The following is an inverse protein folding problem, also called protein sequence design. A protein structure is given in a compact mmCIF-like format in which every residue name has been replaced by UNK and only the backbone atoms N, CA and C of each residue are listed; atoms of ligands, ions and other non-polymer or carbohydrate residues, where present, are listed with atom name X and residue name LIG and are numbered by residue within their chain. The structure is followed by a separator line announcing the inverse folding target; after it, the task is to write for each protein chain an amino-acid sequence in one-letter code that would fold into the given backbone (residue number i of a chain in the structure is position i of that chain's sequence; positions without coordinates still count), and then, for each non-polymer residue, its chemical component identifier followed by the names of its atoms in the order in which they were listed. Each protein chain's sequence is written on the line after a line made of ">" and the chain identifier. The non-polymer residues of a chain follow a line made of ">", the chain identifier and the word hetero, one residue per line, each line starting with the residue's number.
data_IF_247434557348
#
_entry.id   IF_247434557348
#
_cell.length_a   1.000
_cell.length_b   1.000
_cell.length_c   1.000
_cell.angle_alpha   90.00
_cell.angle_beta   90.00
_cell.angle_gamma   90.00
#
_symmetry.space_group_name_H-M   'P 1'
#
loop_
_entity.id
_entity.type
_entity.pdbx_description
1 polymer ?
#
# COMPACT_ATOMS: atom_id res chain seq x y z
N UNK A 1 -23.49 0.10 0.22
CA UNK A 1 -22.65 0.73 0.28
C UNK A 1 -21.68 1.34 1.43
N UNK A 2 -20.25 0.85 1.08
CA UNK A 2 -19.52 1.74 3.48
C UNK A 2 -19.24 2.54 2.93
N UNK A 3 -19.08 3.82 3.83
CA UNK A 3 -19.03 5.03 4.01
C UNK A 3 -17.71 5.09 3.16
N UNK A 4 -16.61 4.70 3.35
CA UNK A 4 -15.77 4.66 2.31
C UNK A 4 -15.06 4.75 1.17
N UNK A 5 -15.99 3.89 0.40
CA UNK A 5 -15.75 3.32 -0.98
C UNK A 5 -15.61 4.19 -2.11
N UNK A 6 -15.86 5.51 -1.92
CA UNK A 6 -16.34 6.86 -2.77
C UNK A 6 -14.95 7.68 -2.34
N UNK A 7 -13.78 6.92 -1.79
CA UNK A 7 -12.51 7.97 -0.77
C UNK A 7 -12.17 7.65 -2.52
N UNK A 8 -11.32 8.26 -3.13
CA UNK A 8 -10.07 8.44 -4.42
C UNK A 8 -9.16 7.47 -3.46
N UNK A 9 -8.41 7.59 -1.81
CA UNK A 9 -7.58 7.00 -1.71
C UNK A 9 -7.77 5.68 -1.23
N UNK A 10 -8.79 5.39 -0.64
CA UNK A 10 -9.25 4.00 -0.77
C UNK A 10 -9.20 3.19 -1.60
N UNK A 11 -9.76 3.67 -2.74
CA UNK A 11 -9.95 3.15 -4.09
C UNK A 11 -8.40 3.01 -4.72
N UNK A 12 -7.58 4.02 -4.59
CA UNK A 12 -6.22 3.65 -5.00
C UNK A 12 -5.59 2.55 -4.44
N UNK A 13 -5.97 2.36 -2.78
CA UNK A 13 -5.08 1.47 -2.40
C UNK A 13 -5.74 -0.39 -2.03
N UNK A 14 -6.92 0.13 -2.36
CA UNK A 14 -8.04 -1.66 -2.93
C UNK A 14 -7.15 -1.86 -4.09
N UNK A 15 -6.99 -1.18 -4.99
CA UNK A 15 -6.39 -1.38 -6.42
C UNK A 15 -4.95 -1.97 -6.23
N UNK A 16 -3.90 -1.06 -5.03
CA UNK A 16 -2.37 -2.00 -4.88
C UNK A 16 -2.71 -2.73 -3.99
N UNK A 17 -3.88 -3.51 -2.82
CA UNK A 17 -4.27 -4.48 -2.24
C UNK A 17 -4.29 -5.92 -3.20
N UNK A 18 -4.94 -5.64 -4.47
CA UNK A 18 -5.69 -6.74 -5.19
C UNK A 18 -4.52 -6.64 -6.19
N UNK A 19 -3.76 -5.41 -6.48
CA UNK A 19 -2.60 -5.51 -7.37
C UNK A 19 -1.40 -6.78 -7.01
N UNK A 20 -1.51 -6.52 -5.43
CA UNK A 20 0.11 -7.11 -4.73
C UNK A 20 -0.23 -8.90 -4.91
N UNK A 21 -1.88 -8.91 -4.37
CA UNK A 21 -1.88 -10.26 -4.22
C UNK A 21 -1.71 -10.84 -5.61
N UNK A 22 -2.11 -10.26 -6.65
CA UNK A 22 -2.00 -11.32 -8.17
C UNK A 22 -0.73 -11.20 -8.18
N UNK A 23 0.35 -10.23 -8.41
CA UNK A 23 1.89 -9.81 -8.55
C UNK A 23 2.51 -11.74 -7.69
N UNK A 24 2.01 -11.25 -6.21
CA UNK A 24 3.06 -12.25 -5.18
C UNK A 24 2.72 -13.33 -5.35
N UNK A 25 1.05 -13.82 -5.88
CA UNK A 25 0.89 -15.12 -6.42
C UNK A 25 2.25 -15.76 -7.45
N UNK A 26 2.66 -15.20 -8.44
CA UNK A 26 3.54 -15.40 -9.33
C UNK A 26 5.08 -14.94 -8.85
N UNK A 27 5.71 -14.81 -7.93
CA UNK A 27 6.43 -14.83 -7.36
C UNK A 27 7.29 -16.37 -7.05
N UNK A 28 8.83 -16.23 -6.88
CA UNK A 28 9.37 -17.59 -7.04
C UNK A 28 8.68 -17.71 -5.14
N UNK A 29 8.67 -19.38 -4.76
CA UNK A 29 8.53 -19.73 -3.72
C UNK A 29 8.86 -19.14 -2.45
N UNK A 30 10.61 -18.69 -2.79
CA UNK A 30 11.05 -18.01 -1.56
C UNK A 30 10.78 -16.83 -1.28
N UNK A 31 10.45 -16.41 -2.08
CA UNK A 31 9.81 -14.63 -2.33
C UNK A 31 8.43 -14.61 -1.73
N UNK A 32 7.51 -15.58 -2.71
CA UNK A 32 6.36 -15.81 -1.81
C UNK A 32 6.12 -15.48 -0.49
N UNK A 33 6.95 -16.86 0.46
CA UNK A 33 6.56 -16.73 1.16
C UNK A 33 7.19 -15.96 2.47
N UNK A 34 8.44 -15.00 2.22
CA UNK A 34 8.86 -14.09 2.65
C UNK A 34 8.51 -12.89 2.24
N UNK A 35 9.25 -12.07 1.61
CA UNK A 35 9.08 -10.70 1.17
C UNK A 35 7.39 -10.35 0.44
N UNK A 36 6.86 -11.58 -0.55
CA UNK A 36 5.86 -11.36 -1.01
C UNK A 36 4.43 -11.30 0.43
N UNK A 37 4.83 -12.18 1.43
CA UNK A 37 3.54 -11.90 2.79
C UNK A 37 3.36 -10.50 3.33
N UNK A 38 5.17 -10.22 3.39
CA UNK A 38 5.17 -8.97 3.98
C UNK A 38 4.42 -7.44 3.11
N UNK A 39 4.73 -8.12 1.91
CA UNK A 39 4.15 -6.92 0.87
C UNK A 39 2.43 -7.00 0.85
N UNK A 40 1.96 -8.41 0.73
CA UNK A 40 0.78 -8.37 0.86
C UNK A 40 -0.17 -8.01 2.21
N UNK A 41 0.54 -8.48 3.24
CA UNK A 41 0.01 -7.78 5.00
C UNK A 41 -0.13 -6.62 4.78
N UNK A 42 1.43 -5.90 4.45
CA UNK A 42 1.64 -4.45 4.83
C UNK A 42 0.36 -3.78 3.46
N UNK A 43 0.35 -4.29 2.66
CA UNK A 43 -0.87 -3.57 1.78
C UNK A 43 -1.88 -3.54 2.32
N UNK A 44 -2.80 -3.97 3.48
CA UNK A 44 -3.70 -4.79 3.74
C UNK A 44 -3.74 -3.70 5.35
N UNK A 45 -3.02 -3.30 6.04
CA UNK A 45 -2.63 -2.66 6.75
C UNK A 45 -2.97 -0.64 6.28
N UNK A 46 -2.44 -0.70 4.89
CA UNK A 46 -2.46 0.48 4.78
C UNK A 46 -4.13 0.60 4.62
N UNK A 47 -5.12 0.03 3.46
CA UNK A 47 -6.04 -0.17 3.63
C UNK A 47 -6.50 0.24 4.61
N UNK A 48 -6.87 -0.97 5.98
CA UNK A 48 -7.10 -0.93 7.04
C UNK A 48 -6.65 0.46 7.99
N UNK A 49 -6.07 1.06 7.60
CA UNK A 49 -5.62 2.52 8.27
C UNK A 49 -6.16 3.71 7.91
N UNK A 50 -6.70 3.45 6.00
CA UNK A 50 -7.46 4.37 5.70
C UNK A 50 -8.95 4.26 6.68
N UNK A 51 -9.69 3.35 6.54
CA UNK A 51 -11.06 3.13 7.02
C UNK A 51 -11.03 3.39 8.20
N UNK A 52 -10.39 3.02 8.76
CA UNK A 52 -9.86 3.88 10.83
C UNK A 52 -9.86 5.31 10.18
N UNK A 53 -8.83 5.86 9.41
CA UNK A 53 -8.81 7.52 9.51
C UNK A 53 -10.21 7.61 8.88
N UNK A 54 -10.86 7.49 8.03
CA UNK A 54 -12.06 8.07 7.84
C UNK A 54 -13.37 7.80 8.93
N UNK A 55 -13.17 6.66 9.41
CA UNK A 55 -14.42 6.62 11.10
C UNK A 55 -13.52 7.21 11.95
N UNK A 56 -12.86 8.07 12.00
CA UNK A 56 -11.88 8.84 13.56
C UNK A 56 -12.10 9.81 13.65
N UNK A 57 -12.55 10.58 14.87
CA UNK A 57 -12.13 12.11 14.79
C UNK A 57 -10.62 12.68 15.25
N UNK A 58 -10.04 11.58 15.24
CA UNK A 58 -8.45 11.74 15.73
C UNK A 58 -7.81 11.33 14.66
N UNK A 59 -8.28 11.92 13.30
CA UNK A 59 -7.82 11.42 11.94
C UNK A 59 -6.48 11.76 11.27
N UNK A 60 -5.93 13.00 12.35
CA UNK A 60 -4.61 13.18 11.48
C UNK A 60 -3.25 12.54 12.21
N UNK A 61 -3.56 11.37 13.75
CA UNK A 61 -2.81 10.78 14.34
C UNK A 61 -3.24 9.42 13.46
N UNK A 62 -3.95 8.70 12.80
CA UNK A 62 -4.14 8.16 12.06
C UNK A 62 -3.66 8.00 10.63
N UNK A 63 -3.32 9.27 10.03
CA UNK A 63 -3.13 9.30 8.90
C UNK A 63 -1.46 9.91 9.02
N UNK A 64 -1.12 10.18 9.59
CA UNK A 64 0.84 10.26 10.41
C UNK A 64 1.02 8.75 10.19
N UNK A 65 0.13 7.81 11.10
CA UNK A 65 0.41 6.17 10.99
C UNK A 65 0.29 5.89 9.51
N UNK A 66 -0.66 6.16 9.01
CA UNK A 66 -0.69 5.22 7.29
C UNK A 66 0.70 6.30 6.56
N UNK A 67 1.23 7.21 6.73
CA UNK A 67 2.46 7.99 6.41
C UNK A 67 3.48 6.97 6.34
N UNK A 68 3.77 6.64 7.56
CA UNK A 68 4.93 5.36 8.09
C UNK A 68 4.15 4.19 7.31
N UNK A 69 3.23 3.53 6.87
CA UNK A 69 3.01 2.35 6.28
C UNK A 69 3.36 2.69 5.22
N UNK A 70 3.14 3.24 4.89
CA UNK A 70 3.19 3.89 2.98
C UNK A 70 4.98 3.62 3.24
N UNK A 71 5.58 4.39 4.16
CA UNK A 71 7.31 4.34 3.53
C UNK A 71 7.68 2.84 3.85
N UNK A 72 7.17 2.19 4.61
CA UNK A 72 7.30 0.84 5.11
C UNK A 72 7.26 -0.05 4.02
N UNK A 73 6.17 0.33 2.80
CA UNK A 73 5.97 -0.41 2.07
C UNK A 73 6.51 -0.36 0.74
N UNK A 74 7.15 1.01 0.60
CA UNK A 74 8.31 1.82 -0.43
C UNK A 74 9.41 0.90 -0.29
N UNK A 75 10.08 0.78 0.87
CA UNK A 75 11.50 -0.05 1.18
C UNK A 75 11.12 -1.62 1.25
N UNK A 76 9.69 -2.13 1.90
CA UNK A 76 9.80 -3.16 1.64
C UNK A 76 9.53 -4.10 -0.24
N UNK A 77 8.99 -2.83 -0.51
CA UNK A 77 8.87 -3.17 -2.31
C UNK A 77 10.39 -2.97 -3.02
N UNK A 78 10.99 -2.09 -2.72
CA UNK A 78 12.33 -2.08 -3.07
C UNK A 78 13.55 -3.29 -2.75
N UNK A 79 13.35 -3.37 -1.25
CA UNK A 79 14.04 -4.67 -0.92
C UNK A 79 13.76 -5.75 -2.19
N UNK A 80 12.59 -6.01 -2.28
CA UNK A 80 12.01 -7.37 -2.81
C UNK A 80 12.45 -7.76 -4.34
N UNK A 81 12.41 -5.92 -4.72
CA UNK A 81 13.00 -5.96 -6.06
C UNK A 81 14.50 -6.27 -6.63
N UNK A 82 15.08 -5.92 -5.48
CA UNK A 82 16.85 -5.72 -5.48
C UNK A 82 17.04 -7.11 -5.78
N UNK A 83 16.05 -8.12 -4.59
CA UNK A 83 16.30 -9.46 -4.38
C UNK A 83 15.83 -10.20 -5.14
N UNK A 84 15.29 -9.92 -6.52
CA UNK A 84 14.93 -10.66 -7.60
C UNK A 84 13.64 -11.26 -7.22
N UNK A 85 12.60 -10.05 -6.49
CA UNK A 85 11.57 -10.95 -6.15
C UNK A 85 10.49 -10.38 -7.50
N UNK A 86 10.95 -9.35 -8.23
CA UNK A 86 9.59 -9.03 -9.13
C UNK A 86 9.83 -9.76 -10.56
N UNK A 87 9.48 -10.13 -11.44
CA UNK A 87 9.57 -10.43 -12.68
C UNK A 87 10.31 -9.53 -13.23
N UNK A 88 10.31 -8.16 -13.40
CA UNK A 88 11.25 -7.24 -13.97
C UNK A 88 10.76 -6.08 -13.26
N UNK A 89 11.83 -5.26 -13.76
CA UNK A 89 11.66 -3.15 -13.86
C UNK A 89 10.26 -3.04 -13.51
N UNK A 90 9.33 -3.20 -14.94
CA UNK A 90 8.54 -2.61 -15.22
C UNK A 90 7.43 -2.86 -14.18
N UNK A 91 7.66 -4.02 -13.98
CA UNK A 91 6.36 -4.97 -12.87
C UNK A 91 6.87 -3.95 -11.16
N UNK A 92 7.69 -3.46 -11.11
CA UNK A 92 8.69 -3.00 -9.77
C UNK A 92 8.24 -1.40 -9.99
N UNK A 93 8.60 -0.84 -10.92
CA UNK A 93 7.76 0.36 -10.84
C UNK A 93 6.04 0.74 -11.47
N UNK A 94 5.91 -0.04 -11.66
CA UNK A 94 4.20 0.51 -11.69
C UNK A 94 4.13 0.08 -10.33
N UNK A 95 4.22 -0.52 -9.24
CA UNK A 95 3.72 -1.11 -7.96
C UNK A 95 4.17 0.23 -7.09
N UNK A 96 5.40 1.04 -7.47
CA UNK A 96 5.70 1.94 -6.89
C UNK A 96 5.39 3.30 -7.08
N UNK A 97 4.51 2.91 -8.85
CA UNK A 97 4.04 4.47 -9.02
C UNK A 97 2.76 4.58 -8.19
N UNK A 98 2.15 3.10 -7.77
CA UNK A 98 0.70 3.08 -7.10
C UNK A 98 0.97 3.72 -5.74
N UNK A 99 1.93 3.56 -5.00
CA UNK A 99 2.42 3.80 -3.80
C UNK A 99 2.64 5.19 -3.78
N UNK A 100 2.87 5.97 -4.38
CA UNK A 100 3.54 7.15 -4.37
C UNK A 100 2.34 7.74 -4.70
N UNK A 101 1.21 7.32 -5.41
CA UNK A 101 -0.11 8.15 -5.92
C UNK A 101 -1.33 8.13 -4.55
N UNK A 102 -0.83 7.22 -3.25
CA UNK A 102 -1.66 7.13 -2.10
C UNK A 102 -1.17 8.02 -1.08
N UNK A 103 0.58 7.92 -1.23
CA UNK A 103 1.63 9.13 -0.15
C UNK A 103 0.88 10.16 -0.89
N UNK A 104 0.76 10.87 -1.83
CA UNK A 104 0.44 12.03 -1.90
C UNK A 104 -0.69 12.34 -1.90
N UNK A 105 -1.88 11.61 -1.98
CA UNK A 105 -3.42 11.80 -1.84
C UNK A 105 -3.49 11.54 0.15
N UNK A 106 -2.72 10.62 0.60
CA UNK A 106 -2.38 10.90 2.35
C UNK A 106 -2.10 12.32 3.04
N UNK A 107 -0.96 12.81 1.95
CA UNK A 107 -0.37 14.37 2.36
C UNK A 107 -1.26 15.60 2.44
N UNK A 108 -2.39 15.10 1.07
CA UNK A 108 -3.56 16.71 0.56
C UNK A 108 -4.52 16.16 1.63
N UNK A 109 -4.94 14.48 2.31
CA UNK A 109 -5.73 14.36 3.25
C UNK A 109 -5.49 15.32 4.53
N UNK A 110 -3.97 14.99 4.81
CA UNK A 110 -3.17 15.66 6.00
C UNK A 110 -3.40 17.09 6.36
N UNK A 111 -3.33 17.63 5.35
CA UNK A 111 -3.42 18.88 5.17
C UNK A 111 -4.66 19.44 5.63
N UNK A 112 -5.48 19.09 5.16
CA UNK A 112 -7.52 19.33 5.92
C UNK A 112 -7.45 18.85 6.83
N UNK A 113 -6.90 18.21 7.99
CA UNK A 113 -7.42 18.05 9.22
C UNK A 113 -6.15 19.38 9.89
#
# INVERSE_FOLDING_TARGET
>A
MARYDHLPIYRAAFDLAVHIEKIVRHFSRYHKYTLGTELRDTSRYILERIIEANNSHDRASLLLALRQDLERFKVLARLCHESGGFANTRAYLHVAEQVVAIAKQNEGWLRQT
#
